data_IF_550726004867
#
_entry.id   IF_550726004867
#
_cell.length_a   1.000
_cell.length_b   1.000
_cell.length_c   1.000
_cell.angle_alpha   90.00
_cell.angle_beta   90.00
_cell.angle_gamma   90.00
#
_symmetry.space_group_name_H-M   'P 1'
#
loop_
_entity.id
_entity.type
_entity.pdbx_description
1 polymer ?
#
# COMPACT_ATOMS: atom_id res chain seq x y z
N UNK A 1 20.76 -2.79 -5.21
CA UNK A 1 20.89 -3.54 -6.74
C UNK A 1 19.45 -2.76 -7.88
N UNK A 2 18.85 -3.15 -7.23
CA UNK A 2 17.55 -3.02 -8.12
C UNK A 2 17.14 -1.43 -8.51
N UNK A 3 17.17 -0.88 -7.42
CA UNK A 3 16.88 0.60 -7.35
C UNK A 3 17.93 1.66 -8.20
N UNK A 4 19.06 1.22 -8.08
CA UNK A 4 20.39 1.78 -9.22
C UNK A 4 19.76 1.76 -10.51
N UNK A 5 19.30 0.09 -10.80
CA UNK A 5 19.28 -0.16 -12.34
C UNK A 5 17.96 0.62 -12.94
N UNK A 6 17.03 1.22 -11.82
CA UNK A 6 15.83 2.38 -11.88
C UNK A 6 16.27 3.00 -12.44
N UNK A 7 16.90 3.59 -11.43
CA UNK A 7 17.74 5.32 -11.57
C UNK A 7 18.18 5.20 -13.11
N UNK A 8 19.23 4.48 -13.07
CA UNK A 8 19.88 4.52 -14.63
C UNK A 8 19.27 5.01 -15.68
N UNK A 9 17.66 3.33 -15.38
CA UNK A 9 16.98 3.64 -16.78
C UNK A 9 15.98 4.55 -17.06
N UNK A 10 15.65 5.20 -15.90
CA UNK A 10 15.22 6.94 -15.85
C UNK A 10 15.77 7.59 -16.45
N UNK A 11 17.30 7.46 -15.83
CA UNK A 11 18.31 9.04 -16.22
C UNK A 11 18.12 8.71 -17.80
N UNK A 12 19.04 7.02 -18.43
CA UNK A 12 18.78 7.01 -19.62
C UNK A 12 17.66 7.47 -20.74
N UNK A 13 16.08 6.96 -20.50
CA UNK A 13 15.49 7.92 -20.86
C UNK A 13 15.12 9.08 -21.32
N UNK A 14 15.45 9.63 -19.94
CA UNK A 14 15.15 11.33 -19.87
C UNK A 14 16.85 11.94 -20.64
N UNK A 15 17.82 11.61 -20.33
CA UNK A 15 19.09 12.17 -21.58
C UNK A 15 18.66 11.47 -23.12
N UNK A 16 17.48 10.66 -23.61
CA UNK A 16 17.44 10.36 -24.84
C UNK A 16 16.49 11.24 -25.71
N UNK A 17 15.73 12.58 -24.81
CA UNK A 17 14.94 13.26 -25.00
C UNK A 17 13.34 12.39 -25.44
N UNK A 18 13.27 11.23 -25.16
CA UNK A 18 11.91 10.47 -25.23
C UNK A 18 11.54 10.17 -24.14
N UNK A 19 10.81 11.49 -24.28
CA UNK A 19 9.68 11.68 -22.38
C UNK A 19 8.32 11.58 -22.44
N UNK A 20 7.67 10.77 -23.42
CA UNK A 20 6.95 9.49 -23.59
C UNK A 20 6.89 8.21 -23.14
N UNK A 21 8.57 7.85 -23.94
CA UNK A 21 8.52 6.29 -23.52
C UNK A 21 9.02 6.26 -21.78
N UNK A 22 9.07 7.55 -21.28
CA UNK A 22 9.82 7.62 -20.05
C UNK A 22 8.65 7.57 -19.12
N UNK A 23 7.31 8.37 -19.48
CA UNK A 23 6.33 8.53 -18.74
C UNK A 23 5.76 6.90 -18.92
N UNK A 24 5.76 6.38 -19.94
CA UNK A 24 5.35 4.57 -20.17
C UNK A 24 6.45 3.85 -18.83
N UNK A 25 7.53 4.13 -18.97
CA UNK A 25 8.37 3.37 -18.13
C UNK A 25 7.89 3.70 -16.67
N UNK A 26 7.38 5.09 -16.35
CA UNK A 26 7.07 5.30 -14.66
C UNK A 26 6.03 4.74 -14.59
N UNK A 27 4.94 4.95 -15.37
CA UNK A 27 3.48 4.31 -15.21
C UNK A 27 3.88 2.82 -14.78
N UNK A 28 4.27 1.84 -15.62
CA UNK A 28 4.21 0.60 -15.57
C UNK A 28 5.22 0.78 -14.26
N UNK A 29 6.43 1.13 -13.78
CA UNK A 29 6.74 1.12 -12.25
C UNK A 29 5.72 1.22 -11.42
N UNK A 30 4.66 2.42 -11.48
CA UNK A 30 3.72 2.44 -10.43
C UNK A 30 2.74 1.86 -10.61
N UNK A 31 2.25 1.03 -11.84
CA UNK A 31 1.70 0.16 -11.51
C UNK A 31 2.16 -1.58 -11.13
N UNK A 32 3.47 -1.70 -11.61
CA UNK A 32 4.39 -3.08 -10.76
C UNK A 32 4.46 -2.71 -9.13
N UNK A 33 4.37 -1.05 -8.88
CA UNK A 33 4.76 -0.61 -7.03
C UNK A 33 3.20 -0.49 -6.71
N UNK A 34 2.02 -1.12 -6.77
CA UNK A 34 0.66 -0.85 -6.80
C UNK A 34 1.13 0.11 -5.60
N UNK A 35 0.05 1.78 -6.57
CA UNK A 35 0.67 3.09 -5.60
C UNK A 35 -0.46 2.73 -4.21
N UNK A 36 -1.43 2.03 -4.40
CA UNK A 36 -2.46 1.92 -3.54
C UNK A 36 -1.77 1.25 -2.30
N UNK A 37 -0.77 -0.03 -2.14
CA UNK A 37 0.11 -0.73 -1.25
C UNK A 37 0.96 0.84 -0.22
N UNK A 38 1.28 1.86 -1.53
CA UNK A 38 2.33 2.90 -0.45
C UNK A 38 1.18 3.75 -0.09
N UNK A 39 0.04 4.37 -0.10
CA UNK A 39 -0.87 5.64 0.49
C UNK A 39 -1.45 4.05 1.49
N UNK A 40 -1.55 2.99 1.63
CA UNK A 40 -2.19 2.17 2.35
C UNK A 40 -1.51 2.38 3.43
N UNK A 41 -0.13 1.65 3.56
CA UNK A 41 1.62 2.18 4.12
C UNK A 41 1.37 3.06 5.65
N UNK A 42 1.61 4.42 4.13
CA UNK A 42 0.86 5.37 5.24
C UNK A 42 -0.18 6.00 6.07
N UNK A 43 -1.20 5.33 5.41
CA UNK A 43 -2.39 5.14 6.16
C UNK A 43 -2.39 4.43 7.38
N UNK A 44 -2.01 3.11 7.41
CA UNK A 44 -1.77 2.01 8.00
C UNK A 44 -0.71 2.75 9.57
N UNK A 45 -0.05 3.92 9.49
CA UNK A 45 1.10 4.40 10.23
C UNK A 45 -0.42 5.11 11.03
N UNK A 46 -0.88 5.85 10.63
CA UNK A 46 -2.24 6.14 11.56
C UNK A 46 -3.11 5.68 12.66
N UNK A 47 -2.98 4.04 12.10
CA UNK A 47 -3.73 3.44 13.26
C UNK A 47 -2.43 2.99 14.19
N UNK A 48 -2.91 3.68 15.44
CA UNK A 48 -2.04 3.85 16.93
C UNK A 48 -2.25 2.11 17.76
N UNK A 49 -3.27 1.82 17.55
CA UNK A 49 -3.74 0.19 18.03
C UNK A 49 -3.49 -1.13 17.35
N UNK A 50 -2.24 -1.24 18.08
CA UNK A 50 -1.41 -2.56 16.97
C UNK A 50 -1.94 -3.46 16.95
N UNK A 51 -3.19 -4.04 17.22
CA UNK A 51 -3.50 -5.34 16.81
C UNK A 51 -4.23 -4.96 15.63
N UNK A 52 -5.18 -3.79 15.62
CA UNK A 52 -5.93 -3.26 14.51
C UNK A 52 -5.02 -3.27 13.22
N UNK A 53 -3.94 -2.50 13.49
CA UNK A 53 -3.03 -2.31 12.49
C UNK A 53 -2.32 -3.66 12.16
N UNK A 54 -2.29 -4.39 12.70
CA UNK A 54 -1.48 -5.84 12.41
C UNK A 54 -2.50 -6.32 11.36
N UNK A 55 -3.64 -6.78 11.70
CA UNK A 55 -5.04 -6.99 11.44
C UNK A 55 -5.23 -6.98 9.73
N UNK A 56 -4.92 -5.36 9.31
CA UNK A 56 -4.94 -4.57 8.25
C UNK A 56 -3.70 -5.06 7.91
N UNK A 57 -2.40 -4.98 7.60
CA UNK A 57 -0.93 -5.27 6.99
C UNK A 57 -1.39 -6.55 6.60
N UNK A 58 -1.80 -7.69 7.75
CA UNK A 58 -1.96 -9.26 7.02
C UNK A 58 -2.49 -9.21 6.02
N UNK A 59 -4.27 -8.34 5.81
CA UNK A 59 -4.71 -8.54 4.60
C UNK A 59 -4.73 -7.67 3.67
N UNK A 60 -3.88 -7.23 3.65
CA UNK A 60 -3.17 -5.93 2.78
C UNK A 60 -2.19 -7.13 2.03
N UNK A 61 -1.02 -8.11 2.46
CA UNK A 61 -0.31 -8.81 1.92
C UNK A 61 -1.17 -9.46 1.38
N UNK A 62 -2.43 -10.23 1.64
CA UNK A 62 -3.01 -11.57 1.32
C UNK A 62 -3.94 -10.62 -0.08
N UNK A 63 -4.46 -9.68 -0.28
CA UNK A 63 -5.19 -9.14 -1.16
C UNK A 63 -3.99 -8.88 -2.38
N UNK A 64 -2.48 -8.46 -1.66
CA UNK A 64 -1.53 -7.90 -2.79
C UNK A 64 -1.17 -9.96 -3.66
N UNK A 65 -1.29 -10.63 -2.96
CA UNK A 65 -0.83 -11.99 -3.48
C UNK A 65 -2.46 -12.16 -4.31
N UNK A 66 -3.30 -12.20 -4.32
CA UNK A 66 -4.44 -12.50 -4.45
C UNK A 66 -5.02 -11.71 -5.84
N UNK A 67 -3.95 -10.64 -6.31
CA UNK A 67 -4.47 -9.20 -7.35
C UNK A 67 -5.95 -8.87 -6.99
N UNK A 68 -5.88 -8.67 -5.80
CA UNK A 68 -7.31 -7.73 -5.29
C UNK A 68 -6.50 -6.23 -4.55
N UNK A 69 -7.24 -5.45 -5.41
CA UNK A 69 -7.12 -4.03 -4.91
C UNK A 69 -7.72 -3.57 -4.11
N UNK A 70 -7.05 -3.41 -3.05
CA UNK A 70 -7.55 -2.57 -1.87
C UNK A 70 -6.54 -1.61 -1.04
N UNK A 71 -7.47 -0.71 -0.66
CA UNK A 71 -7.39 0.91 -0.18
C UNK A 71 -8.54 0.95 1.01
N UNK A 72 -7.02 1.32 1.49
CA UNK A 72 -7.34 2.02 3.31
C UNK A 72 -7.44 3.30 3.11
N UNK A 73 -8.55 3.89 4.25
CA UNK A 73 -8.40 5.17 4.67
C UNK A 73 -8.69 5.38 5.84
N UNK A 74 -8.01 6.22 7.08
CA UNK A 74 -8.31 6.92 8.41
C UNK A 74 -8.44 8.06 8.03
N UNK A 75 -9.73 8.53 8.73
CA UNK A 75 -9.63 10.21 9.41
C UNK A 75 -8.96 10.60 10.40
N UNK A 76 -7.74 10.97 10.32
CA UNK A 76 -7.28 10.80 11.60
C UNK A 76 -6.45 10.36 11.90
N UNK A 77 -5.90 10.20 13.47
CA UNK A 77 -5.41 8.93 13.93
C UNK A 77 -6.46 8.19 14.99
N UNK A 78 -6.25 6.62 14.44
CA UNK A 78 -6.93 5.79 15.06
C UNK A 78 -6.19 5.57 16.62
N UNK A 79 -6.37 6.38 17.74
CA UNK A 79 -5.86 5.83 18.79
C UNK A 79 -6.82 5.00 20.17
N UNK A 80 -8.29 4.90 19.75
CA UNK A 80 -8.72 3.77 20.69
C UNK A 80 -10.09 3.81 20.09
N UNK A 81 -10.47 2.82 20.86
CA UNK A 81 -11.89 2.29 20.36
C UNK A 81 -13.22 2.08 21.33
N UNK A 82 -14.01 2.39 21.46
CA UNK A 82 -14.83 2.18 22.35
C UNK A 82 -15.59 0.48 22.45
N UNK A 83 -14.66 -0.23 22.64
CA UNK A 83 -15.06 -1.63 22.54
C UNK A 83 -13.64 -2.39 22.90
N UNK A 84 -13.66 -3.75 23.67
CA UNK A 84 -12.97 -4.53 23.14
C UNK A 84 -11.92 -4.54 21.93
N UNK A 85 -10.86 -4.29 22.12
CA UNK A 85 -9.71 -4.68 20.50
C UNK A 85 -9.82 -6.26 20.30
N UNK A 86 -9.90 -6.85 20.87
CA UNK A 86 -10.02 -8.52 20.50
C UNK A 86 -10.80 -8.67 19.74
N UNK A 87 -12.49 -8.26 20.29
CA UNK A 87 -13.87 -8.42 19.57
C UNK A 87 -13.72 -7.09 18.32
N UNK A 88 -13.20 -6.29 18.35
CA UNK A 88 -13.22 -5.31 16.96
C UNK A 88 -12.67 -6.29 16.19
N UNK A 89 -11.31 -6.57 16.35
CA UNK A 89 -10.53 -7.46 15.50
C UNK A 89 -11.13 -8.97 14.66
N UNK A 90 -11.78 -9.71 15.68
CA UNK A 90 -12.91 -10.30 15.17
C UNK A 90 -13.73 -9.89 14.30
N UNK A 91 -14.23 -9.08 14.25
CA UNK A 91 -15.33 -8.65 13.62
C UNK A 91 -14.80 -7.82 12.24
N UNK A 92 -13.84 -7.32 12.31
CA UNK A 92 -12.80 -6.55 11.31
C UNK A 92 -12.45 -7.89 10.30
N UNK A 93 -11.66 -8.75 11.34
CA UNK A 93 -11.13 -10.28 10.43
C UNK A 93 -12.51 -11.11 9.36
N UNK A 94 -13.67 -10.99 10.30
CA UNK A 94 -14.39 -11.93 9.50
C UNK A 94 -14.96 -10.96 8.01
N UNK A 95 -15.03 -9.40 8.05
CA UNK A 95 -15.43 -8.46 7.35
C UNK A 95 -14.34 -8.61 5.96
N UNK A 96 -13.91 -8.39 6.36
CA UNK A 96 -12.42 -8.34 5.16
C UNK A 96 -11.80 -10.02 4.79
N UNK A 97 -12.15 -11.13 5.34
CA UNK A 97 -12.17 -12.41 4.71
C UNK A 97 -13.33 -12.82 4.14
N UNK A 98 -14.08 -12.42 3.87
CA UNK A 98 -15.61 -12.38 3.08
C UNK A 98 -15.16 -11.24 1.58
#
# INVERSE_FOLDING_TARGET
HNYNNILAALYGHAESGNFEQLKEYINELCHKQNMALLTNRETLSEIKIGAVAGLFAAKMLMTEKAEVTFNLSVKGQLMSVNMQVMELCEILGILLDN
#
